data_IF_893381042989
#
_entry.id   IF_893381042989
#
_cell.length_a   1.000
_cell.length_b   1.000
_cell.length_c   1.000
_cell.angle_alpha   90.00
_cell.angle_beta   90.00
_cell.angle_gamma   90.00
#
_symmetry.space_group_name_H-M   'P 1'
#
loop_
_entity.id
_entity.type
_entity.pdbx_description
1 polymer ?
#
# COMPACT_ATOMS: atom_id res chain seq x y z
N UNK A 1 -12.90 6.36 17.49
CA UNK A 1 -12.88 6.06 15.85
C UNK A 1 -11.24 5.23 16.09
N UNK A 2 -11.25 4.16 15.37
CA UNK A 2 -9.71 3.74 15.33
C UNK A 2 -9.13 4.79 14.51
N UNK A 3 -7.55 4.72 14.82
CA UNK A 3 -6.33 5.42 14.29
C UNK A 3 -6.20 5.25 12.98
N UNK A 4 -6.71 6.13 12.39
CA UNK A 4 -5.85 6.11 11.07
C UNK A 4 -4.45 5.92 10.63
N UNK A 5 -3.76 4.71 9.87
CA UNK A 5 -2.34 4.87 9.35
C UNK A 5 -2.18 4.45 8.28
N UNK A 6 -1.09 5.72 7.81
CA UNK A 6 -0.73 5.18 6.36
C UNK A 6 0.89 3.90 6.45
N UNK A 7 0.90 3.22 5.10
CA UNK A 7 2.01 2.58 5.34
C UNK A 7 2.31 2.43 3.80
N UNK A 8 3.73 3.23 3.57
CA UNK A 8 4.22 3.82 2.59
C UNK A 8 4.58 2.17 1.96
N UNK A 9 4.59 2.14 0.90
CA UNK A 9 4.96 0.56 0.06
C UNK A 9 6.27 0.76 -0.05
N UNK A 10 7.15 1.49 -0.10
CA UNK A 10 8.57 1.35 -0.29
C UNK A 10 9.11 0.99 -1.80
N UNK A 11 10.38 0.66 -2.37
CA UNK A 11 10.74 0.00 -3.16
C UNK A 11 9.89 -1.22 -3.88
N UNK A 12 8.86 -0.91 -4.78
CA UNK A 12 8.19 -1.66 -5.71
C UNK A 12 9.65 -2.84 -6.28
N UNK A 13 10.42 -2.52 -6.58
CA UNK A 13 11.55 -3.76 -6.83
C UNK A 13 11.40 -4.39 -5.67
N UNK A 14 11.53 -3.86 -4.00
CA UNK A 14 12.05 -4.67 -3.01
C UNK A 14 10.98 -5.84 -2.68
N UNK A 15 11.02 -6.11 -1.37
CA UNK A 15 9.96 -7.19 -0.67
C UNK A 15 8.91 -6.30 -0.15
N UNK A 16 8.94 -4.72 -0.26
CA UNK A 16 8.18 -4.21 0.72
C UNK A 16 6.55 -4.79 0.21
N UNK A 17 6.29 -5.19 -0.83
CA UNK A 17 5.24 -5.15 -1.31
C UNK A 17 4.43 -6.41 -0.36
N UNK A 18 5.40 -7.44 -0.57
CA UNK A 18 4.92 -8.81 0.01
C UNK A 18 4.59 -8.65 1.09
N UNK A 19 5.83 -8.11 2.40
CA UNK A 19 5.57 -7.89 3.72
C UNK A 19 4.52 -6.77 4.10
N UNK A 20 3.75 -6.54 3.21
CA UNK A 20 2.38 -5.39 3.57
C UNK A 20 1.83 -6.37 3.49
N UNK A 21 1.34 -7.46 1.99
CA UNK A 21 0.31 -7.78 1.90
C UNK A 21 0.44 -8.60 2.81
N UNK A 22 1.34 -9.44 3.35
CA UNK A 22 1.09 -10.63 4.55
C UNK A 22 0.64 -10.12 5.63
N UNK A 23 1.06 -8.78 6.42
CA UNK A 23 0.87 -8.33 7.43
C UNK A 23 -0.48 -8.21 7.81
N UNK A 24 -1.19 -7.53 6.39
CA UNK A 24 -2.17 -7.14 6.21
C UNK A 24 -3.87 -7.89 6.16
N UNK A 25 -3.54 -8.72 5.47
CA UNK A 25 -3.95 -10.41 5.11
C UNK A 25 -4.47 -11.41 6.29
N UNK A 26 -5.72 -11.37 6.64
CA UNK A 26 -5.99 -12.34 7.64
C UNK A 26 -6.42 -12.16 8.93
N UNK A 27 -5.60 -11.12 9.20
CA UNK A 27 -4.94 -10.41 10.71
C UNK A 27 -5.88 -9.56 11.80
N UNK A 28 -7.31 -10.01 11.86
CA UNK A 28 -8.43 -9.20 12.35
C UNK A 28 -8.17 -8.48 13.74
N UNK A 29 -7.07 -8.51 14.52
CA UNK A 29 -6.36 -7.49 15.49
C UNK A 29 -6.12 -6.26 14.97
N UNK A 30 -5.20 -6.60 14.32
CA UNK A 30 -5.05 -5.12 13.41
C UNK A 30 -6.21 -4.06 13.14
N UNK A 31 -6.98 -4.49 12.47
CA UNK A 31 -8.13 -3.70 12.04
C UNK A 31 -8.74 -3.66 13.32
N UNK A 32 -8.59 -4.47 14.43
CA UNK A 32 -9.37 -3.92 15.80
C UNK A 32 -8.96 -2.54 16.32
N UNK A 33 -7.78 -1.93 15.97
CA UNK A 33 -7.06 -1.04 16.45
C UNK A 33 -6.82 0.26 15.74
N UNK A 34 -6.66 -0.49 14.67
CA UNK A 34 -5.97 0.59 12.90
C UNK A 34 -7.02 0.42 12.06
N UNK A 35 -7.06 1.67 11.08
CA UNK A 35 -7.76 1.75 9.69
C UNK A 35 -6.79 1.74 9.01
N UNK A 36 -5.84 0.53 8.37
CA UNK A 36 -4.54 1.04 7.58
C UNK A 36 -4.60 1.34 5.85
N UNK A 37 -4.05 2.25 5.40
CA UNK A 37 -4.27 2.52 3.88
C UNK A 37 -2.64 2.81 3.62
N UNK A 38 -2.53 1.91 2.56
CA UNK A 38 -1.38 2.06 1.87
C UNK A 38 -0.85 3.17 1.12
N UNK A 39 -0.09 3.57 0.96
CA UNK A 39 0.39 4.52 -0.13
C UNK A 39 1.32 3.83 -0.88
N UNK A 40 0.73 3.39 -2.14
CA UNK A 40 1.64 2.87 -2.89
C UNK A 40 1.14 2.33 -4.21
N UNK A 41 1.15 1.36 -5.02
CA UNK A 41 0.89 1.05 -6.55
C UNK A 41 -0.17 -0.32 -6.35
N UNK A 42 -1.42 -0.03 -7.08
CA UNK A 42 -2.26 -1.21 -7.19
C UNK A 42 -1.53 -2.11 -8.08
N UNK A 43 -1.04 -2.04 -8.95
CA UNK A 43 -0.39 -3.02 -10.08
C UNK A 43 0.54 -3.68 -9.36
N UNK A 44 1.23 -2.56 -8.76
CA UNK A 44 2.52 -3.61 -7.97
C UNK A 44 1.75 -5.13 -7.03
N UNK A 45 0.84 -4.49 -6.25
CA UNK A 45 0.35 -5.41 -5.03
C UNK A 45 -0.76 -6.60 -5.35
N UNK A 46 -1.34 -6.37 -6.87
CA UNK A 46 -2.34 -6.82 -7.72
C UNK A 46 -1.32 -8.48 -8.32
N UNK A 47 -0.34 -7.69 -8.50
CA UNK A 47 1.17 -8.57 -9.29
C UNK A 47 1.31 -9.25 -7.85
N UNK A 48 1.87 -9.06 -6.91
CA UNK A 48 2.33 -9.73 -5.70
C UNK A 48 1.28 -10.58 -5.00
N UNK A 49 0.40 -10.72 -5.00
CA UNK A 49 -0.84 -11.00 -4.77
C UNK A 49 -1.37 -11.99 -5.32
N UNK A 50 -0.97 -12.12 -6.46
CA UNK A 50 -1.49 -13.05 -7.99
C UNK A 50 0.20 -14.31 -7.22
N UNK A 51 1.02 -13.48 -7.32
CA UNK A 51 2.32 -14.58 -7.04
C UNK A 51 1.95 -15.73 -5.62
N UNK A 52 1.59 -14.85 -4.54
CA UNK A 52 1.72 -15.49 -3.05
C UNK A 52 0.20 -16.14 -3.67
N UNK A 53 -0.50 -16.34 -4.46
CA UNK A 53 -1.92 -16.72 -3.96
C UNK A 53 -2.94 -16.36 -2.74
N UNK A 54 -2.64 -14.67 -2.70
CA UNK A 54 -3.09 -14.70 -1.37
C UNK A 54 -4.68 -14.06 -1.65
N UNK A 55 -5.42 -14.45 -0.34
CA UNK A 55 -7.10 -14.22 -0.39
C UNK A 55 -7.47 -12.66 -0.24
N UNK A 56 -6.16 -11.61 -0.84
CA UNK A 56 -6.72 -10.42 -0.91
C UNK A 56 -7.19 -9.42 -1.70
N UNK A 57 -8.44 -8.88 -1.11
CA UNK A 57 -9.29 -7.81 -2.13
C UNK A 57 -8.20 -6.70 -1.95
N UNK A 58 -7.90 -6.07 -2.91
CA UNK A 58 -6.93 -4.76 -3.06
C UNK A 58 -7.74 -3.63 -3.82
N UNK A 59 -7.90 -2.31 -3.33
CA UNK A 59 -9.06 -1.67 -3.55
C UNK A 59 -8.70 -0.20 -3.65
N UNK A 60 -8.15 1.09 -4.59
CA UNK A 60 -7.94 1.97 -4.84
C UNK A 60 -8.52 2.95 -4.09
N UNK A 61 -8.27 3.80 -3.10
CA UNK A 61 -8.77 4.80 -2.61
C UNK A 61 -8.55 6.31 -3.74
N UNK A 62 -9.80 6.41 -3.76
CA UNK A 62 -10.30 8.17 -4.57
C UNK A 62 -9.15 8.88 -3.66
N UNK A 63 -9.71 9.06 -2.68
CA UNK A 63 -9.04 10.47 -1.77
C UNK A 63 -8.67 9.54 0.06
N UNK A 64 -8.39 10.26 0.56
CA UNK A 64 -8.60 9.76 1.98
C UNK A 64 -9.05 10.38 3.01
N UNK A 65 -10.38 10.82 2.55
CA UNK A 65 -11.82 11.10 3.37
C UNK A 65 -12.44 9.82 4.27
N UNK A 66 -12.47 8.80 3.48
CA UNK A 66 -13.13 7.83 4.25
C UNK A 66 -12.41 6.55 3.33
N UNK A 67 -12.11 4.96 3.78
CA UNK A 67 -11.95 4.06 3.10
C UNK A 67 -12.46 2.89 3.54
N UNK A 68 -12.31 1.79 3.30
CA UNK A 68 -12.36 0.74 3.66
C UNK A 68 -10.92 -0.34 4.03
N UNK A 69 -11.14 -0.59 5.33
CA UNK A 69 -9.93 -1.33 5.41
C UNK A 69 -10.59 -2.52 6.15
N UNK A 70 -10.33 -3.95 5.88
CA UNK A 70 -11.16 -5.32 6.31
C UNK A 70 -9.76 -6.24 6.31
N UNK A 71 -9.96 -7.54 7.39
CA UNK A 71 -8.86 -8.32 6.93
C UNK A 71 -8.16 -9.04 5.78
N UNK A 72 -9.34 -8.76 5.53
CA UNK A 72 -8.82 -9.23 3.53
C UNK A 72 -9.12 -7.96 2.36
N UNK A 73 -8.99 -7.09 2.80
CA UNK A 73 -9.38 -5.94 1.98
C UNK A 73 -8.17 -5.08 2.38
N UNK A 74 -7.26 -4.77 1.15
CA UNK A 74 -6.10 -3.61 1.11
C UNK A 74 -6.61 -2.40 0.57
N UNK A 75 -6.72 -1.52 1.21
CA UNK A 75 -7.08 -0.15 0.44
C UNK A 75 -5.61 0.56 0.06
N UNK A 76 -5.11 0.54 -1.30
CA UNK A 76 -4.01 1.37 -1.94
C UNK A 76 -4.46 3.17 -2.47
N UNK A 77 -3.90 3.90 -1.41
CA UNK A 77 -3.87 5.20 -2.48
C UNK A 77 -2.42 5.44 -3.39
N UNK A 78 -2.69 5.66 -4.41
CA UNK A 78 -1.53 6.01 -5.16
C UNK A 78 -1.16 7.15 -6.05
N UNK A 79 -0.39 7.78 -6.09
CA UNK A 79 0.16 9.04 -6.54
C UNK A 79 1.01 9.29 -7.52
N UNK A 80 1.71 7.53 -8.04
CA UNK A 80 2.31 7.09 -8.93
C UNK A 80 2.13 5.55 -9.33
N UNK A 81 2.23 5.36 -10.70
CA UNK A 81 2.02 3.91 -10.67
C UNK A 81 2.88 3.55 -12.04
N UNK A 82 3.94 2.09 -12.10
CA UNK A 82 4.58 1.88 -12.89
C UNK A 82 4.30 2.10 -14.33
N UNK A 83 4.70 2.31 -15.41
CA UNK A 83 4.06 1.53 -16.52
C UNK A 83 4.20 0.09 -16.95
N UNK A 84 5.18 -0.30 -16.67
CA UNK A 84 5.33 -1.58 -16.71
C UNK A 84 5.83 -2.44 -15.44
N UNK A 85 5.61 -3.40 -15.13
CA UNK A 85 5.82 -4.26 -13.41
C UNK A 85 7.48 -4.16 -13.35
N UNK A 86 8.02 -3.48 -12.50
CA UNK A 86 9.41 -3.62 -12.37
C UNK A 86 9.70 -4.64 -12.08
N UNK A 87 11.40 -4.88 -12.15
CA UNK A 87 11.88 -6.27 -12.25
C UNK A 87 12.29 -6.15 -10.63
N UNK A 88 11.69 -7.23 -9.84
CA UNK A 88 12.03 -7.76 -8.15
C UNK A 88 13.67 -7.92 -7.97
N UNK A 89 14.12 -7.36 -7.21
CA UNK A 89 15.45 -7.31 -6.58
C UNK A 89 16.24 -6.81 -7.49
N UNK A 90 15.83 -5.82 -8.93
CA UNK A 90 16.54 -4.86 -9.37
C UNK A 90 16.55 -3.43 -9.24
N UNK A 91 17.76 -2.92 -8.95
CA UNK A 91 18.06 -1.33 -9.17
C UNK A 91 17.37 -0.74 -10.31
N UNK A 92 15.90 0.24 -9.75
CA UNK A 92 15.65 0.78 -10.65
C UNK A 92 15.31 2.18 -10.56
N UNK A 93 15.63 3.39 -11.21
CA UNK A 93 15.59 4.78 -10.66
C UNK A 93 14.28 5.31 -10.58
N UNK A 94 13.33 4.38 -11.53
CA UNK A 94 11.63 4.74 -11.20
C UNK A 94 10.89 4.09 -10.14
N UNK A 95 11.50 3.20 -9.84
CA UNK A 95 10.93 2.36 -8.83
C UNK A 95 11.21 3.55 -7.33
N UNK A 96 12.88 3.86 -7.27
CA UNK A 96 12.72 4.99 -6.39
C UNK A 96 12.34 6.19 -6.17
N UNK A 97 11.59 6.99 -7.47
CA UNK A 97 11.06 7.45 -7.78
C UNK A 97 9.62 7.82 -6.97
N UNK A 98 9.09 6.62 -7.35
CA UNK A 98 7.52 6.43 -6.68
C UNK A 98 7.62 6.01 -5.49
N UNK A 99 8.56 5.10 -4.91
CA UNK A 99 8.66 4.89 -2.98
C UNK A 99 8.56 6.80 -2.79
N UNK A 100 9.38 6.88 -3.40
CA UNK A 100 9.96 8.92 -2.75
C UNK A 100 8.36 9.48 -2.72
N UNK A 101 7.88 9.33 -4.00
CA UNK A 101 6.39 10.43 -4.13
C UNK A 101 5.54 9.16 -3.08
N UNK A 102 5.32 8.31 -2.79
CA UNK A 102 4.22 7.59 -1.77
C UNK A 102 4.81 7.82 -0.72
N UNK A 103 5.91 8.18 -0.19
CA UNK A 103 6.11 8.16 1.14
C UNK A 103 5.93 10.07 1.31
N UNK A 104 6.36 11.13 0.41
CA UNK A 104 5.92 12.22 0.32
C UNK A 104 4.12 12.31 0.95
N UNK A 105 3.72 11.62 -0.06
CA UNK A 105 2.19 11.50 -0.15
C UNK A 105 1.31 11.08 1.51
N UNK A 106 2.21 10.18 1.51
CA UNK A 106 1.74 10.03 3.11
C UNK A 106 2.40 10.93 3.97
N UNK A 107 3.19 11.30 4.35
CA UNK A 107 3.63 12.67 5.12
C UNK A 107 3.00 13.62 5.14
N UNK A 108 2.30 14.08 3.97
CA UNK A 108 1.54 15.30 3.62
C UNK A 108 0.32 14.57 4.00
N UNK A 109 -0.34 13.91 4.26
CA UNK A 109 -1.72 13.32 4.75
C UNK A 109 -1.71 13.49 5.99
N UNK A 110 -0.61 12.82 6.87
CA UNK A 110 0.10 12.97 8.20
C UNK A 110 -0.50 14.29 8.92
N UNK A 111 0.19 14.94 8.10
CA UNK A 111 0.37 16.16 8.40
C UNK A 111 -0.82 17.54 8.87
N UNK A 112 -1.87 16.74 7.54
CA UNK A 112 -3.02 17.38 7.73
C UNK A 112 -4.03 16.71 8.42
N UNK A 113 -4.07 15.38 9.49
CA UNK A 113 -4.14 14.78 9.91
C UNK A 113 -5.56 13.89 9.07
N UNK A 114 -5.25 13.61 7.75
CA UNK A 114 -6.36 12.85 7.33
C UNK A 114 -5.60 11.01 7.56
N UNK A 115 -4.19 10.91 7.70
CA UNK A 115 -4.26 9.82 8.56
C UNK A 115 -3.51 9.35 9.93
#
# INVERSE_FOLDING_TARGET
MKKKIGITLGDPSGIGPEIVLKALTGHTEIYKQVTPVVFGSLSVLEAVKKNLSLPTEIIRAKNLDNWRAAPNVVTVFSTAEPPTLPSVGKIDPLAGRMAFSWMEAAVTAANEGKI
#
